data_IF_208983806545
#
_entry.id   IF_208983806545
#
_cell.length_a   1.000
_cell.length_b   1.000
_cell.length_c   1.000
_cell.angle_alpha   90.00
_cell.angle_beta   90.00
_cell.angle_gamma   90.00
#
_symmetry.space_group_name_H-M   'P 1'
#
loop_
_entity.id
_entity.type
_entity.pdbx_description
1 polymer ?
#
# COMPACT_ATOMS: atom_id res chain seq x y z
N UNK A 1 -20.44 41.60 30.83
CA UNK A 1 -20.07 40.26 30.70
C UNK A 1 -19.32 40.09 29.70
N UNK A 2 -17.81 40.22 29.81
CA UNK A 2 -16.86 40.38 29.00
C UNK A 2 -15.84 38.85 28.69
N UNK A 3 -16.33 38.16 27.78
CA UNK A 3 -16.21 37.10 27.80
C UNK A 3 -15.15 36.72 26.48
N UNK A 4 -14.11 36.79 27.23
CA UNK A 4 -12.70 36.07 26.89
C UNK A 4 -11.98 35.97 25.20
N UNK A 5 -11.75 37.21 24.74
CA UNK A 5 -10.79 37.22 23.84
C UNK A 5 -9.82 36.39 23.67
N UNK A 6 -9.04 36.77 24.95
CA UNK A 6 -7.92 35.62 25.58
C UNK A 6 -7.97 34.54 25.68
N UNK A 7 -8.84 33.45 26.14
CA UNK A 7 -8.98 32.30 26.02
C UNK A 7 -8.87 31.67 24.53
N UNK A 8 -9.87 32.35 23.81
CA UNK A 8 -9.71 31.73 22.42
C UNK A 8 -8.31 31.86 21.37
N UNK A 9 -7.03 33.17 21.81
CA UNK A 9 -5.95 33.41 21.24
C UNK A 9 -5.24 32.64 21.51
N UNK A 10 -4.55 32.38 22.95
CA UNK A 10 -4.06 31.22 23.85
C UNK A 10 -4.16 29.55 23.38
N UNK A 11 -5.52 29.56 23.23
CA UNK A 11 -6.27 28.23 22.55
C UNK A 11 -5.49 27.91 21.14
N UNK A 12 -5.50 29.16 20.49
CA UNK A 12 -5.28 29.21 18.74
C UNK A 12 -3.78 29.26 18.67
N UNK A 13 -3.19 29.44 19.72
CA UNK A 13 -1.32 29.89 19.68
C UNK A 13 -0.89 28.37 19.98
N UNK A 14 -1.99 28.52 21.26
CA UNK A 14 -1.26 26.36 21.23
C UNK A 14 -1.54 25.35 20.15
N UNK A 15 -2.51 25.51 19.23
CA UNK A 15 -2.98 25.21 18.11
C UNK A 15 -1.84 25.19 16.84
N UNK A 16 -1.47 26.51 17.07
CA UNK A 16 -0.67 26.84 15.97
C UNK A 16 0.68 26.12 16.18
N UNK A 17 1.25 26.44 17.58
CA UNK A 17 2.79 25.95 18.52
C UNK A 17 2.71 24.18 18.24
N UNK A 18 1.74 23.73 18.22
CA UNK A 18 1.11 22.03 18.19
C UNK A 18 1.41 21.62 16.90
N UNK A 19 0.77 22.32 15.53
CA UNK A 19 1.04 22.21 14.22
C UNK A 19 1.97 22.33 13.61
N UNK A 20 2.72 23.40 14.16
CA UNK A 20 4.26 23.79 14.05
C UNK A 20 5.11 22.77 14.35
N UNK A 21 5.03 22.64 15.61
CA UNK A 21 5.84 21.05 16.11
C UNK A 21 5.36 19.85 15.24
N UNK A 22 4.64 19.87 15.12
CA UNK A 22 4.39 18.62 13.96
C UNK A 22 5.13 18.19 12.43
N UNK A 23 4.45 19.72 12.25
CA UNK A 23 5.32 19.85 11.02
C UNK A 23 6.54 20.20 10.40
N UNK A 24 7.34 20.79 11.89
CA UNK A 24 8.88 21.20 11.74
C UNK A 24 9.18 19.73 12.44
N UNK A 25 9.11 18.78 13.29
CA UNK A 25 9.66 17.82 14.27
C UNK A 25 9.56 16.12 13.87
N UNK A 26 8.26 16.23 13.58
CA UNK A 26 7.18 14.71 13.84
C UNK A 26 6.69 14.39 13.05
N UNK A 27 6.31 15.54 11.44
CA UNK A 27 6.30 14.80 10.25
C UNK A 27 7.28 14.25 9.49
N UNK A 28 8.39 15.25 9.65
CA UNK A 28 10.06 14.71 8.70
C UNK A 28 10.37 13.13 9.35
N UNK A 29 10.18 12.90 10.29
CA UNK A 29 10.40 11.79 10.82
C UNK A 29 9.57 10.11 10.82
N UNK A 30 8.25 10.55 9.81
CA UNK A 30 6.81 9.90 9.98
C UNK A 30 6.88 9.08 8.27
N UNK A 31 7.35 8.17 8.72
CA UNK A 31 6.58 6.93 7.56
C UNK A 31 5.29 7.54 6.50
N UNK A 32 5.43 7.89 5.13
CA UNK A 32 4.37 7.25 4.52
C UNK A 32 2.86 7.40 4.87
N UNK A 33 2.74 5.98 5.74
CA UNK A 33 1.69 5.17 6.78
C UNK A 33 1.52 6.09 7.74
N UNK A 34 2.21 6.24 8.08
CA UNK A 34 2.07 7.08 9.31
C UNK A 34 1.59 8.35 9.08
N UNK A 35 2.20 9.19 7.99
CA UNK A 35 1.11 10.42 7.73
C UNK A 35 -0.06 10.27 7.44
N UNK A 36 -0.57 8.97 6.29
CA UNK A 36 -1.27 8.90 6.14
C UNK A 36 -2.80 8.80 7.42
N UNK A 37 -1.92 7.85 8.62
CA UNK A 37 -3.44 7.76 9.75
C UNK A 37 -2.94 8.97 10.48
N UNK A 38 -1.96 9.90 10.35
CA UNK A 38 -2.10 10.95 11.02
C UNK A 38 -3.57 11.72 10.35
N UNK A 39 -3.66 11.66 8.92
CA UNK A 39 -4.45 12.77 8.01
C UNK A 39 -5.97 11.85 8.01
N UNK A 40 -6.18 10.71 8.19
CA UNK A 40 -6.91 9.73 8.62
C UNK A 40 -7.76 10.15 9.64
N UNK A 41 -7.13 9.96 10.81
CA UNK A 41 -7.05 10.68 12.23
C UNK A 41 -7.96 12.41 11.95
N UNK A 42 -7.44 13.14 11.39
CA UNK A 42 -7.65 14.84 11.49
C UNK A 42 -8.60 14.92 10.76
N UNK A 43 -8.82 13.87 9.47
CA UNK A 43 -10.44 13.88 8.48
C UNK A 43 -11.46 13.57 9.03
N UNK A 44 -11.12 12.23 9.72
CA UNK A 44 -12.35 12.02 11.16
C UNK A 44 -12.83 12.69 12.26
N UNK A 45 -12.61 13.39 12.61
CA UNK A 45 -12.48 14.48 13.84
C UNK A 45 -12.51 16.03 13.53
N UNK A 46 -12.33 16.28 11.88
CA UNK A 46 -12.83 17.29 11.63
C UNK A 46 -14.34 17.46 10.88
N UNK A 47 -14.82 16.13 10.67
CA UNK A 47 -15.96 15.63 9.27
C UNK A 47 -15.73 15.64 8.32
N UNK A 48 -14.60 16.15 7.60
CA UNK A 48 -14.26 15.58 6.31
C UNK A 48 -14.80 14.49 6.02
N UNK A 49 -14.03 13.64 6.47
CA UNK A 49 -14.51 12.30 6.01
C UNK A 49 -15.18 11.14 6.99
N UNK A 50 -16.08 10.33 6.57
CA UNK A 50 -16.67 9.24 7.41
C UNK A 50 -16.14 8.12 7.07
N UNK A 51 -16.44 6.85 8.44
CA UNK A 51 -15.92 5.73 7.83
C UNK A 51 -16.88 4.76 7.03
N UNK A 52 -16.10 3.92 5.81
CA UNK A 52 -16.72 3.43 5.00
C UNK A 52 -16.81 2.23 5.94
N UNK A 53 -18.52 2.23 5.73
CA UNK A 53 -18.58 0.75 6.30
C UNK A 53 -19.44 -0.98 5.34
N UNK A 54 -19.01 -0.49 4.44
CA UNK A 54 -19.07 -1.50 3.00
C UNK A 54 -18.03 -2.63 3.14
N UNK A 55 -18.64 -3.85 3.00
CA UNK A 55 -17.65 -4.97 2.77
C UNK A 55 -16.65 -4.34 1.07
N UNK A 56 -15.74 -4.81 1.16
CA UNK A 56 -14.64 -4.66 0.25
C UNK A 56 -13.61 -6.01 -0.12
N UNK A 57 -14.14 -6.11 -1.18
CA UNK A 57 -13.17 -7.52 -1.53
C UNK A 57 -12.44 -6.56 -2.41
N UNK A 58 -10.84 -7.33 -2.03
CA UNK A 58 -9.77 -6.94 -3.03
C UNK A 58 -9.82 -7.56 -4.32
N UNK A 59 -10.04 -7.20 -5.48
CA UNK A 59 -10.15 -7.85 -6.99
C UNK A 59 -8.64 -7.88 -7.56
N UNK A 60 -7.93 -6.72 -7.58
CA UNK A 60 -6.91 -6.54 -8.20
C UNK A 60 -5.59 -5.93 -7.87
N UNK A 61 -4.66 -6.15 -7.91
CA UNK A 61 -3.73 -5.16 -7.28
C UNK A 61 -2.67 -4.78 -9.03
N UNK A 62 -2.53 -3.78 -8.96
CA UNK A 62 -2.14 -3.27 -10.09
C UNK A 62 -0.85 -2.20 -9.87
N UNK A 63 0.57 -2.64 -10.44
CA UNK A 63 1.79 -2.02 -10.21
C UNK A 63 2.05 -1.48 -11.67
N UNK A 64 2.01 0.21 -11.71
CA UNK A 64 2.11 0.87 -12.41
C UNK A 64 3.70 0.98 -12.58
N UNK A 65 4.64 1.42 -13.30
CA UNK A 65 5.86 1.76 -13.60
C UNK A 65 6.66 0.06 -12.86
N UNK A 66 7.40 -0.48 -13.91
CA UNK A 66 7.83 -1.84 -13.02
C UNK A 66 9.61 -1.06 -12.87
N UNK A 67 9.57 -1.70 -11.21
CA UNK A 67 10.85 -0.84 -10.53
C UNK A 67 11.97 -1.85 -11.38
N UNK A 68 13.32 -0.94 -11.57
CA UNK A 68 14.34 -2.08 -12.07
C UNK A 68 15.49 -2.75 -11.11
N UNK A 69 15.12 -4.04 -10.56
CA UNK A 69 16.15 -4.84 -9.56
C UNK A 69 16.66 -5.76 -10.23
N UNK A 70 16.93 -5.45 -11.67
CA UNK A 70 17.67 -6.45 -12.15
C UNK A 70 18.99 -6.55 -12.82
N UNK A 71 20.12 -6.48 -11.70
CA UNK A 71 20.92 -6.42 -11.51
C UNK A 71 22.42 -6.93 -12.70
N UNK A 72 21.39 -8.06 -14.19
CA UNK A 72 22.66 -8.60 -14.50
C UNK A 72 21.76 -9.29 -15.74
N UNK A 73 20.25 -8.62 -15.96
CA UNK A 73 19.94 -9.10 -17.32
C UNK A 73 19.17 -10.43 -17.00
N UNK A 74 19.08 -10.46 -16.18
CA UNK A 74 18.10 -11.95 -15.35
C UNK A 74 16.58 -11.69 -15.24
N UNK A 75 15.69 -12.41 -15.40
CA UNK A 75 14.10 -11.90 -15.14
C UNK A 75 13.92 -12.35 -13.30
N UNK A 76 14.03 -11.49 -12.75
CA UNK A 76 14.21 -11.46 -11.59
C UNK A 76 11.85 -11.78 -11.19
N UNK A 77 11.81 -12.27 -10.14
CA UNK A 77 10.86 -12.89 -9.44
C UNK A 77 10.35 -11.82 -8.40
N UNK A 78 8.98 -11.23 -8.78
CA UNK A 78 8.58 -10.18 -7.79
C UNK A 78 7.13 -10.83 -7.30
N UNK A 79 7.33 -11.01 -6.04
CA UNK A 79 6.33 -11.20 -4.72
C UNK A 79 5.59 -10.48 -4.30
N UNK A 80 4.54 -10.32 -3.81
CA UNK A 80 3.71 -9.48 -3.48
C UNK A 80 3.04 -9.88 -1.68
N UNK A 81 2.82 -9.63 -0.85
CA UNK A 81 2.65 -9.93 0.66
C UNK A 81 1.59 -8.76 0.90
N UNK A 82 0.13 -9.32 1.28
CA UNK A 82 -0.85 -9.05 2.15
C UNK A 82 -0.82 -9.10 3.53
N UNK A 83 -0.34 -8.59 4.30
CA UNK A 83 -0.15 -9.08 5.54
C UNK A 83 -1.70 -9.30 5.78
N UNK A 84 -2.19 -10.17 6.63
CA UNK A 84 -3.54 -10.29 7.17
C UNK A 84 -4.42 -10.95 6.16
N UNK A 85 -3.84 -11.75 4.55
CA UNK A 85 -4.74 -11.57 4.18
C UNK A 85 -3.80 -12.80 2.90
N UNK A 86 -3.12 -12.86 1.92
CA UNK A 86 -2.35 -12.86 0.89
C UNK A 86 -0.95 -12.86 0.75
N UNK A 87 -0.10 -13.94 0.50
CA UNK A 87 1.14 -13.46 -0.38
C UNK A 87 0.90 -14.02 -2.19
N UNK A 88 0.96 -12.84 -2.88
CA UNK A 88 0.85 -13.37 -4.12
C UNK A 88 2.06 -13.76 -4.72
N UNK A 89 2.41 -14.64 -5.54
CA UNK A 89 3.10 -14.83 -5.76
C UNK A 89 4.21 -15.16 -7.66
N UNK A 90 4.79 -15.56 -7.90
CA UNK A 90 5.78 -14.71 -8.78
C UNK A 90 5.23 -14.31 -9.92
N UNK A 91 5.86 -12.50 -10.46
CA UNK A 91 5.15 -12.17 -11.96
C UNK A 91 6.71 -12.42 -12.19
N UNK A 92 6.54 -12.92 -13.49
CA UNK A 92 7.26 -13.61 -14.49
C UNK A 92 7.09 -11.76 -15.35
N UNK A 93 8.49 -11.21 -15.99
CA UNK A 93 7.95 -10.08 -16.38
C UNK A 93 8.94 -10.20 -17.85
N UNK A 94 8.29 -10.01 -19.18
CA UNK A 94 8.94 -10.08 -20.55
C UNK A 94 10.09 -8.78 -20.64
N UNK A 95 10.66 -9.04 -21.29
CA UNK A 95 11.89 -7.44 -21.58
C UNK A 95 10.33 -7.06 -22.19
N UNK A 96 9.53 -6.78 -22.96
CA UNK A 96 8.72 -5.83 -23.21
C UNK A 96 7.57 -5.23 -22.63
N UNK A 97 7.45 -5.57 -21.27
CA UNK A 97 6.28 -5.12 -20.37
C UNK A 97 6.85 -4.41 -19.36
N UNK A 98 7.42 -3.28 -19.50
CA UNK A 98 7.57 -1.93 -18.42
C UNK A 98 6.50 -0.68 -17.78
N UNK A 99 5.45 -0.85 -18.47
CA UNK A 99 4.27 -0.11 -17.92
C UNK A 99 3.35 -0.24 -16.62
N UNK A 100 3.07 -1.09 -16.60
CA UNK A 100 2.08 -1.72 -15.40
C UNK A 100 1.86 -3.37 -15.51
N UNK A 101 1.35 -4.03 -14.67
CA UNK A 101 1.22 -5.33 -13.97
C UNK A 101 -0.17 -5.53 -12.84
N UNK A 102 -0.86 -6.35 -13.52
CA UNK A 102 -2.46 -6.32 -12.96
C UNK A 102 -1.83 -7.59 -12.00
N UNK A 103 -2.51 -8.13 -10.48
CA UNK A 103 -2.53 -9.12 -10.30
C UNK A 103 -3.84 -9.17 -9.54
N UNK A 104 -4.89 -10.03 -10.35
CA UNK A 104 -5.92 -10.80 -10.19
C UNK A 104 -6.22 -11.81 -9.07
N UNK A 105 -7.26 -11.66 -8.02
CA UNK A 105 -7.42 -12.29 -6.91
C UNK A 105 -8.37 -12.76 -7.34
N UNK A 106 -8.22 -14.36 -7.42
CA UNK A 106 -9.60 -15.26 -7.73
C UNK A 106 -9.26 -16.30 -6.56
N UNK A 107 -10.36 -16.59 -5.30
CA UNK A 107 -11.57 -15.47 -5.82
C UNK A 107 -10.92 -14.04 -4.77
N UNK A 108 -11.91 -12.83 -4.97
CA UNK A 108 -11.57 -11.64 -4.71
C UNK A 108 -11.70 -12.06 -3.48
N UNK A 109 -10.43 -11.20 -2.41
CA UNK A 109 -10.31 -11.38 -1.11
C UNK A 109 -11.16 -9.98 -0.25
N UNK A 110 -11.69 -10.59 0.38
CA UNK A 110 -12.48 -10.04 1.78
C UNK A 110 -11.75 -9.29 2.74
N UNK A 111 -11.49 -8.02 2.75
CA UNK A 111 -10.72 -6.92 3.35
C UNK A 111 -11.58 -6.05 4.92
N UNK A 112 -10.94 -6.25 6.14
CA UNK A 112 -11.41 -5.21 6.82
C UNK A 112 -10.60 -5.50 8.12
N UNK A 113 -10.34 -3.66 8.26
CA UNK A 113 -9.34 -3.07 9.23
C UNK A 113 -8.27 -2.43 8.39
N UNK A 114 -6.95 -2.58 9.11
CA UNK A 114 -6.21 -1.83 8.82
C UNK A 114 -5.09 -3.21 8.04
N UNK A 115 -4.99 -2.77 7.15
CA UNK A 115 -4.21 -3.69 6.00
C UNK A 115 -2.34 -2.90 5.42
N UNK A 116 -1.89 -4.03 5.56
CA UNK A 116 -0.60 -3.83 5.05
C UNK A 116 -0.19 -4.71 3.51
N UNK A 117 0.03 -3.66 2.63
CA UNK A 117 0.74 -4.43 1.20
C UNK A 117 2.54 -3.77 1.43
N UNK A 118 3.16 -5.44 1.15
CA UNK A 118 4.35 -5.09 0.84
C UNK A 118 4.60 -5.89 -0.69
N UNK A 119 5.53 -5.46 -1.17
CA UNK A 119 6.05 -6.16 -2.33
C UNK A 119 7.39 -6.09 -2.16
N UNK A 120 8.37 -7.28 -2.68
CA UNK A 120 9.76 -8.14 -2.65
C UNK A 120 9.92 -8.61 -3.93
N UNK A 121 11.20 -7.99 -4.16
CA UNK A 121 12.12 -9.12 -5.30
C UNK A 121 12.45 -10.00 -4.51
N UNK A 122 12.94 -11.28 -4.86
CA UNK A 122 13.16 -12.73 -5.21
C UNK A 122 14.52 -12.79 -6.22
N UNK A 123 15.64 -12.85 -5.44
CA UNK A 123 16.97 -12.95 -6.47
C UNK A 123 16.69 -14.27 -6.88
N UNK A 124 16.82 -14.55 -7.99
CA UNK A 124 16.98 -15.88 -8.54
C UNK A 124 18.76 -16.58 -8.50
N UNK A 125 19.37 -15.38 -8.14
CA UNK A 125 20.73 -15.69 -7.99
C UNK A 125 20.96 -16.36 -6.27
N UNK A 126 20.54 -15.36 -5.79
CA UNK A 126 20.96 -15.14 -4.00
C UNK A 126 20.05 -16.06 -3.11
N UNK A 127 18.15 -16.01 -3.81
CA UNK A 127 17.52 -16.12 -3.34
C UNK A 127 16.71 -15.55 -2.17
N UNK A 128 18.10 -14.48 -2.12
CA UNK A 128 17.30 -13.27 -0.96
C UNK A 128 16.27 -12.18 -1.13
N UNK A 129 15.42 -12.12 -0.31
CA UNK A 129 14.25 -10.73 -0.74
C UNK A 129 14.66 -9.41 -0.52
N UNK A 130 14.59 -8.75 -1.41
CA UNK A 130 14.65 -7.40 -0.49
C UNK A 130 13.18 -6.71 -0.97
N UNK A 131 12.65 -5.81 -0.27
CA UNK A 131 11.46 -5.18 0.27
C UNK A 131 11.72 -3.80 -1.12
N UNK A 132 10.73 -4.31 -1.95
CA UNK A 132 10.48 -3.00 -3.16
C UNK A 132 9.82 -1.68 -2.82
N UNK A 133 8.81 -2.41 -1.68
CA UNK A 133 7.47 -1.05 -1.30
C UNK A 133 6.80 -2.22 -0.03
N UNK A 134 6.76 -0.59 0.97
CA UNK A 134 5.69 -1.35 1.84
C UNK A 134 4.52 -0.15 1.80
N UNK A 135 3.52 -0.19 2.45
CA UNK A 135 2.30 1.05 2.53
C UNK A 135 1.40 -0.37 3.48
N UNK A 136 0.69 1.23 4.49
CA UNK A 136 -0.65 0.65 4.96
C UNK A 136 -1.87 1.35 5.03
N UNK A 137 -3.29 0.87 5.42
CA UNK A 137 -4.01 1.43 4.54
C UNK A 137 -5.54 1.07 5.52
N UNK A 138 -6.25 1.98 6.10
CA UNK A 138 -7.43 1.45 6.52
C UNK A 138 -8.84 1.39 5.81
N UNK A 139 -9.07 0.03 5.05
CA UNK A 139 -10.48 -0.10 5.04
C UNK A 139 -11.58 0.43 5.33
N UNK A 140 -11.70 1.17 6.44
CA UNK A 140 -12.72 2.25 6.45
C UNK A 140 -12.75 3.75 5.88
N UNK A 141 -11.37 4.06 5.81
CA UNK A 141 -10.42 5.36 5.00
C UNK A 141 -10.95 4.93 3.30
N UNK A 142 -10.98 4.41 2.95
CA UNK A 142 -11.43 3.91 1.03
C UNK A 142 -12.70 4.72 0.78
N UNK A 143 -12.89 5.45 0.22
CA UNK A 143 -13.38 5.99 -0.58
C UNK A 143 -13.91 5.81 -2.26
N UNK A 144 -15.17 5.22 -2.39
CA UNK A 144 -15.03 4.61 -3.89
C UNK A 144 -14.69 3.12 -3.89
N UNK A 145 -13.79 2.72 -5.08
CA UNK A 145 -13.95 1.14 -5.81
C UNK A 145 -12.57 1.21 -6.05
N UNK A 146 -11.13 2.81 -5.79
CA UNK A 146 -9.88 1.94 -5.90
C UNK A 146 -8.96 3.02 -5.05
N UNK A 147 -8.33 2.69 -4.52
CA UNK A 147 -7.16 3.43 -4.00
C UNK A 147 -5.70 3.16 -4.41
N UNK A 148 -5.33 4.55 -4.72
CA UNK A 148 -3.68 4.83 -5.56
C UNK A 148 -2.80 4.76 -4.81
N UNK A 149 -1.70 4.95 -4.78
CA UNK A 149 -0.57 5.28 -3.96
C UNK A 149 0.34 5.51 -4.93
N UNK A 150 0.65 6.84 -5.29
CA UNK A 150 2.00 6.93 -5.79
C UNK A 150 3.27 6.59 -4.48
N UNK A 151 4.49 6.90 -5.69
CA UNK A 151 5.72 6.40 -5.14
C UNK A 151 5.85 7.47 -3.77
N UNK A 152 5.17 8.40 -3.49
CA UNK A 152 5.82 8.96 -2.48
C UNK A 152 4.88 8.30 -1.21
N UNK A 153 4.08 7.56 -1.70
CA UNK A 153 2.58 7.15 -0.49
C UNK A 153 3.39 5.96 0.03
N UNK A 154 4.59 5.33 -0.68
CA UNK A 154 4.95 4.04 -0.51
C UNK A 154 6.40 3.95 0.50
N UNK A 155 6.49 3.67 1.59
CA UNK A 155 7.53 2.97 2.43
C UNK A 155 8.57 2.39 1.50
N UNK A 156 9.57 2.52 1.42
CA UNK A 156 11.40 2.12 0.85
C UNK A 156 11.00 2.56 -1.01
N UNK A 157 10.02 2.79 -1.45
CA UNK A 157 9.98 2.97 -2.82
C UNK A 157 9.88 4.64 -2.49
N UNK A 158 9.50 5.17 -1.87
CA UNK A 158 9.30 6.68 -1.96
C UNK A 158 11.33 7.05 -1.48
N UNK A 159 11.81 6.22 -1.42
CA UNK A 159 13.16 6.50 -1.07
C UNK A 159 14.35 5.69 -2.73
N UNK A 160 13.69 4.72 -3.26
CA UNK A 160 14.50 4.24 -3.91
C UNK A 160 14.46 4.56 -5.36
N UNK A 161 15.73 4.89 -6.21
CA UNK A 161 15.78 5.62 -6.96
C UNK A 161 15.51 4.13 -8.46
N UNK A 162 15.65 2.75 -7.91
CA UNK A 162 14.95 1.80 -9.00
C UNK A 162 13.30 1.57 -8.88
N UNK A 163 12.64 2.46 -8.31
CA UNK A 163 11.50 2.99 -8.63
C UNK A 163 11.06 3.34 -9.33
N UNK A 164 10.24 3.75 -10.47
CA UNK A 164 10.65 4.91 -10.92
C UNK A 164 9.61 5.87 -10.65
N UNK A 165 9.59 7.16 -10.72
CA UNK A 165 9.08 8.09 -10.40
C UNK A 165 7.34 8.35 -10.81
N UNK A 166 7.01 8.18 -12.00
CA UNK A 166 6.09 7.88 -12.29
C UNK A 166 5.18 6.55 -11.70
N UNK A 167 6.09 5.66 -10.86
CA UNK A 167 5.56 4.58 -10.52
C UNK A 167 4.23 4.88 -9.06
N UNK A 168 3.25 3.53 -9.20
CA UNK A 168 2.11 3.41 -8.58
C UNK A 168 1.45 2.06 -8.10
N UNK A 169 0.79 1.63 -7.20
CA UNK A 169 -0.03 0.79 -6.69
C UNK A 169 -1.28 1.60 -6.69
N UNK A 170 -2.23 0.36 -7.73
CA UNK A 170 -3.49 1.05 -7.69
C UNK A 170 -4.32 -0.82 -7.04
N UNK A 171 -5.17 -0.32 -5.67
CA UNK A 171 -6.14 -1.49 -5.68
C UNK A 171 -7.24 -1.41 -5.97
N UNK A 172 -7.86 -2.37 -6.30
CA UNK A 172 -9.25 -2.55 -6.85
C UNK A 172 -10.20 -3.63 -6.50
N UNK A 173 -11.09 -2.61 -5.70
CA UNK A 173 -12.49 -2.91 -4.77
C UNK A 173 -13.79 -3.58 -5.55
N UNK A 174 -14.64 -4.34 -4.88
CA UNK A 174 -15.93 -3.83 -4.92
C UNK A 174 -16.66 -4.72 -4.09
N UNK A 175 -18.32 -4.17 -4.08
CA UNK A 175 -18.75 -4.63 -2.45
C UNK A 175 -19.19 -6.51 -2.39
N UNK A 176 -18.98 -7.06 -3.28
CA UNK A 176 -18.49 -8.53 -3.39
C UNK A 176 -18.15 -9.14 -4.12
N UNK A 177 -17.72 -10.26 -4.02
CA UNK A 177 -16.31 -11.16 -5.15
C UNK A 177 -16.78 -11.79 -6.25
N UNK A 178 -18.22 -11.18 -6.82
CA UNK A 178 -18.55 -11.41 -8.25
C UNK A 178 -17.58 -10.72 -8.75
N UNK A 179 -17.33 -11.13 -10.36
CA UNK A 179 -16.56 -11.03 -11.24
C UNK A 179 -16.86 -9.41 -11.74
N UNK A 180 -15.48 -8.34 -11.60
CA UNK A 180 -16.03 -6.66 -12.13
C UNK A 180 -16.20 -6.90 -13.38
N UNK A 181 -17.46 -6.57 -14.13
CA UNK A 181 -17.37 -5.95 -15.29
C UNK A 181 -16.26 -5.52 -15.39
N UNK A 182 -15.77 -5.60 -17.06
CA UNK A 182 -14.34 -5.29 -17.79
C UNK A 182 -13.24 -5.66 -17.07
N UNK A 183 -13.42 -6.67 -16.19
CA UNK A 183 -11.85 -7.44 -15.71
C UNK A 183 -11.20 -7.52 -16.87
N UNK A 184 -11.45 -7.93 -18.22
CA UNK A 184 -10.93 -8.37 -19.29
C UNK A 184 -9.58 -7.49 -19.29
N UNK A 185 -9.65 -5.78 -18.67
CA UNK A 185 -8.73 -4.70 -19.23
C UNK A 185 -7.45 -4.78 -17.93
N UNK A 186 -8.30 -5.92 -16.98
CA UNK A 186 -6.62 -6.16 -15.96
C UNK A 186 -5.90 -7.05 -16.54
N UNK A 187 -6.13 -7.85 -17.56
CA UNK A 187 -5.39 -8.99 -18.28
C UNK A 187 -3.83 -8.47 -18.59
N UNK A 188 -2.74 -9.39 -17.77
CA UNK A 188 -1.38 -9.13 -18.37
C UNK A 188 -1.16 -9.69 -20.04
N UNK A 189 -0.22 -9.01 -20.87
CA UNK A 189 0.15 -9.40 -21.49
C UNK A 189 0.82 -11.19 -21.40
N UNK A 190 1.24 -11.91 -22.55
CA UNK A 190 1.40 -13.23 -22.66
C UNK A 190 2.78 -13.88 -21.95
N UNK A 191 3.54 -12.68 -21.90
CA UNK A 191 4.62 -12.84 -21.01
C UNK A 191 5.07 -12.35 -19.30
N UNK A 192 3.65 -12.05 -19.08
CA UNK A 192 3.59 -12.10 -17.50
C UNK A 192 2.84 -13.33 -17.04
N UNK A 193 3.28 -14.19 -16.00
CA UNK A 193 2.56 -14.72 -15.58
C UNK A 193 2.26 -14.70 -13.89
N UNK A 194 1.43 -15.25 -13.54
CA UNK A 194 1.62 -14.89 -11.75
C UNK A 194 0.82 -16.51 -11.32
N UNK A 195 1.48 -16.66 -10.54
CA UNK A 195 1.55 -17.74 -9.59
C UNK A 195 0.46 -17.55 -8.23
N UNK A 196 -0.25 -18.53 -8.32
CA UNK A 196 -1.36 -18.37 -6.73
C UNK A 196 -0.52 -19.64 -5.83
N UNK A 197 0.15 -20.43 -5.57
CA UNK A 197 0.57 -21.71 -5.07
C UNK A 197 0.92 -20.65 -3.35
N UNK A 198 -0.14 -21.07 -2.56
CA UNK A 198 0.60 -20.61 -1.07
C UNK A 198 1.33 -22.00 -0.12
N UNK A 199 2.33 -22.57 -1.26
CA UNK A 199 3.04 -23.22 -0.40
C UNK A 199 4.52 -22.37 0.22
N UNK A 200 4.79 -21.31 0.19
CA UNK A 200 5.59 -20.75 0.70
C UNK A 200 5.72 -20.48 1.88
N UNK A 201 6.54 -20.74 3.03
CA UNK A 201 6.34 -20.36 4.22
C UNK A 201 6.13 -19.13 4.65
N UNK A 202 6.12 -17.78 4.54
CA UNK A 202 5.79 -16.91 4.28
C UNK A 202 4.55 -16.06 3.57
N UNK A 203 3.41 -17.33 3.22
CA UNK A 203 1.77 -17.03 2.78
C UNK A 203 1.38 -17.53 4.31
N UNK A 204 1.76 -18.16 4.77
CA UNK A 204 1.05 -18.71 6.20
C UNK A 204 1.43 -18.64 7.53
N UNK A 205 1.90 -16.76 7.23
CA UNK A 205 2.14 -15.98 8.62
C UNK A 205 1.04 -15.04 8.72
N UNK A 206 0.19 -15.62 9.49
CA UNK A 206 -1.11 -14.57 10.29
C UNK A 206 0.11 -13.71 11.08
N UNK A 207 -0.64 -12.88 10.44
CA UNK A 207 -0.35 -11.46 11.81
C UNK A 207 0.07 -11.89 13.43
N UNK A 208 1.18 -10.90 13.89
CA UNK A 208 1.72 -10.68 15.46
C UNK A 208 3.18 -11.30 15.64
N UNK A 209 3.36 -11.85 15.54
CA UNK A 209 4.65 -12.67 15.76
C UNK A 209 6.03 -12.36 15.91
N UNK A 210 6.26 -11.31 15.32
CA UNK A 210 7.76 -10.09 15.04
C UNK A 210 7.25 -8.99 15.81
N UNK A 211 7.04 -8.65 17.26
CA UNK A 211 7.19 -7.33 17.51
C UNK A 211 7.95 -6.85 18.54
N UNK A 212 8.70 -7.91 18.60
CA UNK A 212 9.95 -8.80 19.48
C UNK A 212 11.53 -8.43 19.35
N UNK A 213 11.67 -7.65 17.65
CA UNK A 213 12.92 -7.75 17.44
C UNK A 213 13.53 -6.36 17.11
N UNK A 214 13.26 -5.14 17.87
CA UNK A 214 13.95 -3.91 18.14
C UNK A 214 15.24 -4.02 19.27
N UNK A 215 16.18 -4.46 19.18
CA UNK A 215 17.29 -3.77 20.29
C UNK A 215 17.93 -2.29 19.08
#
# INVERSE_FOLDING_TARGET
>A
MSVSVSHSADQALDRFAMRKYYDDKVSALMTPSQKRYVWILNSLLSGSMKMNASPLFLHCIILHGIPNFNTAGVIGHRMFSLIGCLSLLPSHIGPGHRDRICISLEPAQLLKGDIMVKCYHKSDVTLEREVIFRLQFHTGAVQGYNLMFEKEDMETANKDPRFPDYGKVELVFAEGPEKIPGAELWQNGADVSVDYNTADPLTRWDSYQNINDGE
#
